data_IF_327370081245
#
_entry.id   IF_327370081245
#
_cell.length_a   1.000
_cell.length_b   1.000
_cell.length_c   1.000
_cell.angle_alpha   90.00
_cell.angle_beta   90.00
_cell.angle_gamma   90.00
#
_symmetry.space_group_name_H-M   'P 1'
#
loop_
_entity.id
_entity.type
_entity.pdbx_description
1 polymer ?
#
# COMPACT_ATOMS: atom_id res chain seq x y z
N UNK A 1 -10.65 17.65 -11.23
CA UNK A 1 -9.15 18.14 -11.09
C UNK A 1 -9.48 17.02 -9.87
N UNK A 2 -8.58 15.95 -9.54
CA UNK A 2 -8.58 14.62 -8.76
C UNK A 2 -7.26 15.41 -7.48
N UNK A 3 -7.93 14.71 -6.42
CA UNK A 3 -7.04 14.66 -5.28
C UNK A 3 -6.77 13.37 -4.81
N UNK A 4 -5.33 13.45 -4.35
CA UNK A 4 -4.77 11.81 -3.60
C UNK A 4 -4.19 12.08 -2.56
N UNK A 5 -4.27 10.28 -1.86
CA UNK A 5 -3.72 10.44 -0.52
C UNK A 5 -2.96 9.04 -0.68
N UNK A 6 -2.04 8.79 0.33
CA UNK A 6 -1.41 8.15 0.34
C UNK A 6 -1.59 7.10 1.60
N UNK A 7 -1.49 5.96 1.60
CA UNK A 7 -1.30 4.65 3.17
C UNK A 7 0.09 3.83 2.79
N UNK A 8 0.65 3.83 4.02
CA UNK A 8 2.14 3.21 3.93
C UNK A 8 1.58 2.08 4.66
N UNK A 9 2.10 1.01 4.12
CA UNK A 9 1.60 -0.78 4.79
C UNK A 9 3.19 -1.02 4.61
N UNK A 10 3.18 -1.61 5.81
CA UNK A 10 4.37 -2.07 6.18
C UNK A 10 4.82 -3.96 5.69
N UNK A 11 5.65 -4.24 5.02
CA UNK A 11 5.75 -6.03 4.62
C UNK A 11 6.05 -6.89 6.00
N UNK A 12 5.55 -7.43 6.14
CA UNK A 12 5.61 -8.53 6.99
C UNK A 12 6.88 -9.71 6.58
N UNK A 13 8.01 -9.78 7.46
CA UNK A 13 9.00 -10.65 7.65
C UNK A 13 8.75 -11.79 8.27
N UNK A 14 9.28 -12.85 7.83
CA UNK A 14 9.54 -14.22 7.79
C UNK A 14 10.94 -13.93 7.93
N UNK A 15 11.61 -14.55 9.21
CA UNK A 15 12.70 -14.86 9.39
C UNK A 15 13.45 -16.60 8.45
N UNK A 16 12.82 -16.97 9.32
CA UNK A 16 12.90 -18.55 9.13
C UNK A 16 12.42 -18.83 7.80
N UNK A 17 11.90 -18.08 7.10
CA UNK A 17 11.27 -18.55 5.30
C UNK A 17 12.27 -17.76 3.97
N UNK A 18 12.90 -16.44 5.01
CA UNK A 18 13.28 -15.33 3.90
C UNK A 18 12.35 -14.82 3.56
N UNK A 19 10.99 -14.46 3.58
CA UNK A 19 10.00 -14.21 3.18
C UNK A 19 9.33 -12.45 3.92
N UNK A 20 8.91 -12.13 2.61
CA UNK A 20 8.49 -10.65 3.16
C UNK A 20 7.07 -10.74 1.94
N UNK A 21 6.46 -10.11 2.75
CA UNK A 21 4.62 -10.56 2.24
C UNK A 21 3.99 -8.77 2.57
N UNK A 22 3.25 -8.10 1.81
CA UNK A 22 1.93 -6.97 2.73
C UNK A 22 1.79 -7.43 3.53
N UNK A 23 1.21 -6.82 4.74
CA UNK A 23 0.32 -6.75 5.05
C UNK A 23 -0.58 -6.96 5.17
N UNK A 24 -1.78 -8.22 5.27
CA UNK A 24 -3.21 -8.38 5.06
C UNK A 24 -4.16 -6.76 5.25
N UNK A 25 -3.63 -6.02 6.23
CA UNK A 25 -4.51 -5.24 6.40
C UNK A 25 -4.73 -4.34 4.92
N UNK A 26 -4.18 -4.18 4.19
CA UNK A 26 -4.16 -3.49 2.73
C UNK A 26 -5.48 -3.53 1.97
N UNK A 27 -5.81 -4.76 2.43
CA UNK A 27 -7.65 -5.02 1.43
C UNK A 27 -8.49 -4.31 2.62
N UNK A 28 -7.89 -4.03 3.99
CA UNK A 28 -8.94 -3.18 4.70
C UNK A 28 -8.78 -1.72 4.46
N UNK A 29 -7.82 -1.67 4.15
CA UNK A 29 -7.36 -0.08 3.96
C UNK A 29 -8.22 0.32 2.47
N UNK A 30 -8.17 -0.35 1.50
CA UNK A 30 -8.58 -0.62 0.13
C UNK A 30 -10.23 -0.42 0.55
N UNK A 31 -10.59 -1.59 0.95
CA UNK A 31 -12.28 -1.42 1.14
C UNK A 31 -12.81 -0.49 1.57
N UNK A 32 -11.93 0.53 2.55
CA UNK A 32 -12.41 1.69 3.33
C UNK A 32 -12.55 2.61 2.76
N UNK A 33 -11.25 2.76 1.76
CA UNK A 33 -11.03 3.97 0.83
C UNK A 33 -12.01 3.95 0.21
N UNK A 34 -12.64 3.08 -0.59
CA UNK A 34 -13.51 2.57 -1.52
C UNK A 34 -14.69 2.58 -0.92
N UNK A 35 -15.16 2.91 0.10
CA UNK A 35 -16.54 2.91 0.67
C UNK A 35 -16.56 4.55 1.32
N UNK A 36 -15.43 5.31 1.24
CA UNK A 36 -15.71 6.57 1.16
C UNK A 36 -15.19 7.59 -0.67
N UNK A 37 -15.12 6.74 -1.24
CA UNK A 37 -15.52 7.02 -2.84
C UNK A 37 -14.10 7.13 -3.65
N UNK A 38 -13.28 6.96 -2.74
CA UNK A 38 -11.56 6.86 -2.89
C UNK A 38 -11.25 5.62 -4.30
N UNK A 39 -10.86 6.12 -4.79
CA UNK A 39 -10.68 4.50 -5.47
C UNK A 39 -8.51 4.45 -5.83
N UNK A 40 -8.66 2.96 -5.84
CA UNK A 40 -7.26 2.71 -5.76
C UNK A 40 -6.26 2.93 -7.26
N UNK A 41 -5.51 3.51 -7.24
CA UNK A 41 -4.00 3.93 -8.51
C UNK A 41 -3.23 2.90 -8.27
N UNK A 42 -2.54 3.20 -7.51
CA UNK A 42 -1.57 1.88 -7.16
C UNK A 42 -0.80 1.63 -6.66
N UNK A 43 0.23 1.51 -6.22
CA UNK A 43 1.62 1.33 -5.17
C UNK A 43 2.56 1.81 -5.50
N UNK A 44 3.59 2.19 -4.64
CA UNK A 44 5.11 2.76 -4.72
C UNK A 44 5.87 1.84 -3.47
N UNK A 45 6.97 1.20 -4.11
CA UNK A 45 7.96 1.06 -3.29
C UNK A 45 8.27 1.70 -2.48
N UNK A 46 8.78 2.20 -1.38
CA UNK A 46 9.14 3.41 -0.78
C UNK A 46 10.48 2.71 0.10
N UNK A 47 10.30 1.67 0.47
CA UNK A 47 11.82 0.91 1.07
C UNK A 47 12.07 -0.15 0.84
N UNK A 48 13.55 -0.97 0.40
CA UNK A 48 13.18 -2.43 -0.31
C UNK A 48 14.85 -2.28 0.55
N UNK A 49 15.17 -3.77 0.55
CA UNK A 49 16.70 -4.46 0.95
C UNK A 49 17.27 -4.11 -0.33
N UNK A 50 18.64 -5.01 0.14
CA UNK A 50 19.31 -4.82 -0.95
C UNK A 50 19.80 -6.02 -1.83
N UNK A 51 18.12 -7.15 -1.68
CA UNK A 51 18.07 -7.78 -2.61
C UNK A 51 16.80 -7.78 -3.04
N UNK A 52 16.51 -6.41 -3.12
CA UNK A 52 14.89 -6.22 -3.81
C UNK A 52 13.81 -6.52 -2.89
N UNK A 53 13.89 -7.05 -1.75
CA UNK A 53 12.65 -7.43 -1.15
C UNK A 53 12.22 -5.94 -0.68
N UNK A 54 10.73 -5.84 -0.85
CA UNK A 54 9.96 -4.59 -0.63
C UNK A 54 9.73 -4.51 0.71
N UNK A 55 9.83 -3.67 1.26
CA UNK A 55 9.93 -3.45 2.76
C UNK A 55 8.61 -2.47 3.49
N UNK A 56 8.33 -1.53 2.67
CA UNK A 56 7.31 -0.41 2.64
C UNK A 56 6.49 0.05 1.91
N UNK A 57 5.22 -0.09 1.39
CA UNK A 57 4.35 0.17 0.66
C UNK A 57 3.73 1.68 0.38
N UNK A 58 3.68 2.25 -0.42
CA UNK A 58 2.77 3.62 -0.13
C UNK A 58 1.54 3.26 -1.14
N UNK A 59 0.85 2.68 -0.76
CA UNK A 59 -0.98 2.52 -2.06
C UNK A 59 -1.42 3.83 -2.03
N UNK A 60 -1.87 4.18 -2.83
CA UNK A 60 -2.34 5.66 -3.80
C UNK A 60 -3.51 5.08 -4.19
N UNK A 61 -4.90 6.43 -3.64
CA UNK A 61 -5.62 6.33 -3.83
C UNK A 61 -6.22 7.82 -4.64
N UNK A 62 -6.71 8.23 -5.39
CA UNK A 62 -7.44 9.49 -6.04
C UNK A 62 -9.28 9.27 -6.08
N UNK A 63 -9.42 10.73 -5.52
CA UNK A 63 -10.92 10.46 -5.35
C UNK A 63 -11.23 12.41 -6.72
N UNK A 64 -12.09 12.42 -7.41
CA UNK A 64 -12.44 13.39 -8.39
C UNK A 64 -13.10 14.28 -7.52
N UNK A 65 -12.46 15.88 -6.94
CA UNK A 65 -12.51 16.60 -6.67
C UNK A 65 -13.68 17.74 -7.24
N UNK A 66 -14.66 18.05 -6.46
CA UNK A 66 -15.47 19.30 -7.68
C UNK A 66 -15.74 20.38 -7.30
#
# INVERSE_FOLDING_TARGET
MYEYFHVKVAANASPMLARYSIDPEYQNIIDRAAAEGWRYVGFLPVQQTLYGAILEYDLIFEQEKR
#
